data_IF_772135482883
#
_entry.id   IF_772135482883
#
_cell.length_a   1.000
_cell.length_b   1.000
_cell.length_c   1.000
_cell.angle_alpha   90.00
_cell.angle_beta   90.00
_cell.angle_gamma   90.00
#
_symmetry.space_group_name_H-M   'P 1'
#
loop_
_entity.id
_entity.type
_entity.pdbx_description
1 polymer ?
#
# COMPACT_ATOMS: atom_id res chain seq x y z
N UNK A 1 -4.20 -26.98 16.08
CA UNK A 1 -4.46 -25.67 15.19
C UNK A 1 -5.10 -25.96 13.50
N UNK A 2 -5.83 -25.39 13.10
CA UNK A 2 -6.03 -25.39 11.58
C UNK A 2 -5.19 -24.56 10.66
N UNK A 3 -5.11 -25.59 9.86
CA UNK A 3 -3.97 -25.06 8.71
C UNK A 3 -4.20 -23.73 8.16
N UNK A 4 -5.29 -23.75 7.96
CA UNK A 4 -5.98 -22.87 7.23
C UNK A 4 -6.05 -21.63 7.57
N UNK A 5 -6.40 -21.44 9.32
CA UNK A 5 -6.42 -20.13 10.04
C UNK A 5 -4.96 -19.87 10.22
N UNK A 6 -4.00 -20.73 10.06
CA UNK A 6 -2.74 -20.44 10.62
C UNK A 6 -2.16 -19.91 9.10
N UNK A 7 -2.82 -20.25 7.53
CA UNK A 7 -1.84 -19.16 6.74
C UNK A 7 -2.52 -18.16 6.35
N UNK A 8 -3.73 -18.04 6.60
CA UNK A 8 -4.85 -16.88 6.90
C UNK A 8 -3.95 -15.82 7.87
N UNK A 9 -3.50 -16.01 9.08
CA UNK A 9 -2.75 -15.38 9.89
C UNK A 9 -1.42 -15.29 9.31
N UNK A 10 -1.14 -15.71 8.61
CA UNK A 10 0.60 -15.76 8.33
C UNK A 10 0.51 -14.30 7.10
N UNK A 11 -0.80 -14.65 6.06
CA UNK A 11 -0.68 -13.99 5.36
C UNK A 11 -1.05 -12.26 5.68
N UNK A 12 -2.18 -12.03 6.72
CA UNK A 12 -2.21 -10.71 6.84
C UNK A 12 -1.10 -10.13 7.56
N UNK A 13 -0.62 -10.93 8.81
CA UNK A 13 0.65 -10.71 9.42
C UNK A 13 1.67 -9.85 8.45
N UNK A 14 1.93 -10.69 7.33
CA UNK A 14 3.03 -10.38 6.38
C UNK A 14 2.62 -9.45 5.34
N UNK A 15 1.60 -9.21 4.71
CA UNK A 15 0.73 -8.10 4.06
C UNK A 15 0.46 -6.94 4.84
N UNK A 16 0.06 -7.31 5.94
CA UNK A 16 0.34 -5.76 7.18
C UNK A 16 1.49 -5.03 7.36
N UNK A 17 2.58 -5.63 7.40
CA UNK A 17 3.91 -5.10 7.24
C UNK A 17 4.19 -4.29 6.04
N UNK A 18 4.87 -5.31 5.00
CA UNK A 18 4.70 -5.04 3.82
C UNK A 18 4.03 -3.74 3.46
N UNK A 19 2.96 -4.09 3.72
CA UNK A 19 2.24 -2.49 3.10
C UNK A 19 2.25 -1.80 3.51
N UNK A 20 2.65 -1.56 4.67
CA UNK A 20 3.08 -0.29 5.65
C UNK A 20 4.51 0.51 5.02
N UNK A 21 5.48 -0.37 4.53
CA UNK A 21 6.62 0.03 3.62
C UNK A 21 6.54 0.83 2.02
N UNK A 22 5.17 -0.31 1.77
CA UNK A 22 4.39 0.57 0.55
C UNK A 22 4.01 1.90 0.36
N UNK A 23 3.63 2.33 1.37
CA UNK A 23 2.76 3.40 1.32
C UNK A 23 3.68 4.60 1.94
N UNK A 24 4.17 4.31 2.38
CA UNK A 24 5.86 4.99 2.83
C UNK A 24 6.53 5.37 1.08
N UNK A 25 6.79 4.35 0.89
CA UNK A 25 7.97 4.46 -1.10
C UNK A 25 7.01 5.05 -1.66
N UNK A 26 5.67 4.71 -1.69
CA UNK A 26 5.33 5.57 -2.72
C UNK A 26 4.80 6.86 -2.70
N UNK A 27 4.45 7.26 -1.43
CA UNK A 27 4.79 8.21 -1.20
C UNK A 27 5.48 9.54 -1.25
N UNK A 28 6.55 8.69 -0.39
CA UNK A 28 7.80 9.98 -0.53
C UNK A 28 8.53 9.80 -1.97
N UNK A 29 8.88 8.58 -2.76
CA UNK A 29 9.45 9.09 -3.78
C UNK A 29 8.59 9.63 -4.77
N UNK A 30 7.05 10.08 -4.97
CA UNK A 30 6.48 11.34 -5.41
C UNK A 30 7.09 12.54 -5.00
N UNK A 31 6.98 12.93 -3.64
CA UNK A 31 7.50 13.60 -3.09
C UNK A 31 8.76 14.23 -3.19
N UNK A 32 9.86 13.13 -3.21
CA UNK A 32 11.25 13.32 -3.91
C UNK A 32 11.54 13.88 -5.48
N UNK A 33 10.38 13.11 -6.06
CA UNK A 33 10.61 13.27 -7.61
C UNK A 33 10.42 14.77 -7.98
N UNK A 34 9.63 15.36 -6.90
CA UNK A 34 8.22 17.06 -7.15
C UNK A 34 9.65 17.96 -6.53
N UNK A 35 10.45 17.49 -5.25
CA UNK A 35 11.52 18.41 -4.82
C UNK A 35 12.97 18.35 -6.17
N UNK A 36 13.39 16.88 -6.58
CA UNK A 36 14.45 17.14 -7.08
C UNK A 36 14.47 18.14 -8.37
N UNK A 37 12.71 17.99 -9.10
CA UNK A 37 12.38 18.72 -10.22
C UNK A 37 12.23 20.02 -10.03
N UNK A 38 11.81 20.48 -8.85
CA UNK A 38 11.99 22.09 -8.27
C UNK A 38 13.73 22.24 -8.71
N UNK A 39 14.39 21.29 -7.83
CA UNK A 39 15.72 21.97 -7.77
C UNK A 39 16.32 22.11 -8.95
N UNK A 40 15.90 20.80 -9.87
CA UNK A 40 16.34 21.14 -11.26
C UNK A 40 15.79 22.34 -12.03
N UNK A 41 14.87 23.07 -12.21
CA UNK A 41 14.29 23.79 -12.58
C UNK A 41 14.70 25.17 -12.41
N UNK A 42 15.00 25.26 -10.63
CA UNK A 42 15.35 26.87 -10.34
C UNK A 42 16.79 26.71 -9.75
N UNK A 43 17.35 25.87 -9.94
CA UNK A 43 19.04 25.95 -9.72
C UNK A 43 19.17 25.91 -8.10
N UNK A 44 17.82 26.18 -7.04
CA UNK A 44 18.25 26.91 -5.84
C UNK A 44 18.55 25.50 -5.16
N UNK A 45 19.79 25.84 -4.12
CA UNK A 45 20.39 24.74 -3.76
C UNK A 45 20.02 24.23 -2.84
N UNK A 46 18.41 25.14 -1.53
CA UNK A 46 17.71 24.13 -0.71
C UNK A 46 16.90 23.49 -1.13
N UNK A 47 16.50 23.05 -2.59
CA UNK A 47 16.02 21.63 -2.74
C UNK A 47 16.65 20.66 -2.78
N UNK A 48 17.79 20.50 -3.21
CA UNK A 48 18.95 19.28 -3.18
C UNK A 48 19.08 19.00 -1.78
N UNK A 49 19.16 20.23 -1.03
CA UNK A 49 19.22 19.98 0.12
C UNK A 49 18.52 18.84 1.06
N UNK A 50 16.81 19.31 0.81
CA UNK A 50 15.62 18.98 0.60
C UNK A 50 15.38 17.08 0.43
N UNK A 51 15.90 16.93 -0.95
CA UNK A 51 15.80 16.04 -1.62
C UNK A 51 16.92 14.62 -0.97
N UNK A 52 17.76 15.50 -0.52
CA UNK A 52 19.38 14.87 0.38
C UNK A 52 18.30 13.99 1.74
N UNK A 53 18.20 15.09 2.63
CA UNK A 53 16.91 15.09 3.92
C UNK A 53 16.33 13.61 3.45
N UNK A 54 15.19 13.97 2.24
CA UNK A 54 14.11 12.86 2.28
C UNK A 54 14.68 11.78 1.78
N UNK A 55 15.38 11.93 0.93
CA UNK A 55 15.49 10.95 0.15
C UNK A 55 16.70 9.81 1.02
N UNK A 56 17.06 9.65 2.34
CA UNK A 56 18.01 9.12 2.56
C UNK A 56 16.55 8.35 3.61
N UNK A 57 15.78 9.19 3.68
CA UNK A 57 14.18 8.23 4.77
C UNK A 57 13.60 7.29 3.97
N UNK A 58 13.94 7.89 2.23
CA UNK A 58 13.13 7.16 1.77
C UNK A 58 14.41 5.86 1.32
N UNK A 59 15.35 5.55 1.29
CA UNK A 59 15.95 4.63 1.11
C UNK A 59 16.66 3.78 1.95
N UNK A 60 16.04 4.53 3.53
CA UNK A 60 16.31 3.48 4.64
C UNK A 60 14.78 2.49 4.29
N UNK A 61 13.84 3.16 4.20
CA UNK A 61 12.20 2.41 4.29
C UNK A 61 12.68 1.12 2.66
N UNK A 62 12.92 1.61 1.72
CA UNK A 62 12.97 1.11 0.63
C UNK A 62 13.40 -0.16 0.50
N UNK A 63 15.09 0.04 1.41
CA UNK A 63 15.86 -1.19 1.27
C UNK A 63 15.14 -2.77 2.26
N UNK A 64 14.52 -1.89 2.98
CA UNK A 64 14.25 -3.42 4.21
C UNK A 64 12.65 -3.43 3.52
N UNK A 65 11.97 -2.63 2.86
CA UNK A 65 10.49 -2.67 2.42
C UNK A 65 11.03 -3.67 1.01
N UNK A 66 11.72 -3.74 0.24
CA UNK A 66 11.96 -5.12 -0.23
C UNK A 66 12.45 -6.41 0.04
N UNK A 67 12.95 -6.55 1.22
CA UNK A 67 13.05 -7.74 1.58
C UNK A 67 11.33 -8.26 2.15
N UNK A 68 10.79 -7.23 2.46
CA UNK A 68 9.42 -7.98 2.89
C UNK A 68 8.59 -8.21 1.69
N UNK A 69 8.67 -7.88 0.57
CA UNK A 69 8.12 -7.76 -1.22
C UNK A 69 8.67 -9.09 -1.12
N UNK A 70 9.78 -9.91 -1.31
CA UNK A 70 10.48 -11.25 -1.13
C UNK A 70 9.65 -11.97 -0.32
N UNK A 71 9.45 -11.84 0.70
CA UNK A 71 8.57 -12.82 1.19
C UNK A 71 7.24 -13.08 1.17
N UNK A 72 6.49 -11.93 0.70
CA UNK A 72 5.15 -11.76 0.38
C UNK A 72 5.29 -12.70 -1.18
N UNK A 73 6.29 -12.88 -1.89
CA UNK A 73 6.25 -13.45 -3.46
C UNK A 73 6.47 -15.09 -2.86
N UNK A 74 7.17 -15.33 -2.16
CA UNK A 74 7.23 -17.00 -1.23
C UNK A 74 5.74 -17.49 -0.38
N UNK A 75 5.25 -16.76 0.03
CA UNK A 75 4.24 -17.39 0.33
C UNK A 75 3.02 -17.60 -0.71
N UNK A 76 3.21 -17.53 -2.06
CA UNK A 76 2.42 -17.87 -2.45
C UNK A 76 2.62 -19.69 -3.19
N UNK A 77 3.91 -19.49 -2.95
CA UNK A 77 4.38 -21.37 -3.37
C UNK A 77 4.58 -22.02 -1.80
N UNK A 78 4.45 -21.22 -1.16
CA UNK A 78 4.98 -21.82 0.47
C UNK A 78 3.27 -22.74 0.84
N UNK A 79 2.19 -21.24 0.99
CA UNK A 79 1.21 -21.56 2.04
C UNK A 79 -0.30 -21.67 0.94
N UNK A 80 -0.04 -20.82 -0.34
CA UNK A 80 -0.69 -20.49 -1.04
C UNK A 80 -0.82 -21.52 -2.30
N UNK A 81 -0.47 -22.81 -2.30
CA UNK A 81 0.27 -23.98 -3.61
C UNK A 81 -1.11 -23.90 -4.17
N UNK A 82 -2.03 -24.49 -4.15
CA UNK A 82 -3.60 -24.08 -5.02
C UNK A 82 -4.21 -23.17 -5.08
N UNK A 83 -4.14 -22.00 -4.60
CA UNK A 83 -3.77 -20.53 -5.61
C UNK A 83 -2.69 -20.63 -6.10
N UNK A 84 -1.64 -20.78 -5.67
CA UNK A 84 -0.70 -20.45 -7.38
C UNK A 84 -1.27 -21.79 -8.85
N UNK A 85 -1.47 -22.79 -8.26
CA UNK A 85 -1.99 -23.93 -9.19
C UNK A 85 -3.51 -23.16 -10.09
N UNK A 86 -3.85 -22.78 -9.59
CA UNK A 86 -5.74 -22.37 -9.91
C UNK A 86 -5.45 -21.43 -11.09
N UNK A 87 -4.36 -19.88 -10.66
CA UNK A 87 -4.67 -19.08 -11.37
C UNK A 87 -3.35 -18.67 -11.74
N UNK A 88 -2.50 -19.31 -11.46
CA UNK A 88 -0.80 -19.20 -12.71
C UNK A 88 -0.70 -18.74 -14.06
N UNK A 89 -1.99 -19.50 -14.31
CA UNK A 89 -2.17 -18.98 -16.01
C UNK A 89 -2.99 -17.99 -15.97
N UNK A 90 -3.28 -16.56 -14.88
CA UNK A 90 -3.79 -15.24 -15.23
C UNK A 90 -3.02 -14.57 -14.70
N UNK A 91 -2.23 -15.28 -13.47
CA UNK A 91 -1.29 -14.00 -12.71
C UNK A 91 0.30 -14.12 -13.17
N UNK A 92 0.74 -14.97 -14.22
CA UNK A 92 2.22 -15.48 -14.26
C UNK A 92 2.22 -14.31 -15.25
N UNK A 93 1.70 -13.59 -16.04
CA UNK A 93 2.36 -12.17 -16.85
C UNK A 93 2.11 -11.23 -15.89
N UNK A 94 0.85 -10.37 -14.87
CA UNK A 94 1.34 -9.68 -13.99
C UNK A 94 2.62 -9.61 -12.90
N UNK A 95 2.42 -11.04 -12.56
CA UNK A 95 3.67 -11.13 -11.62
C UNK A 95 5.11 -11.41 -12.48
N UNK A 96 5.14 -11.41 -13.69
CA UNK A 96 6.16 -12.08 -14.16
C UNK A 96 7.14 -10.45 -14.28
N UNK A 97 5.90 -9.85 -15.12
CA UNK A 97 6.19 -7.93 -15.33
C UNK A 97 6.13 -7.19 -13.85
N UNK A 98 5.82 -7.37 -13.06
CA UNK A 98 6.06 -6.78 -11.70
C UNK A 98 7.51 -7.18 -11.44
N UNK A 99 7.62 -8.66 -11.12
CA UNK A 99 8.99 -8.94 -10.49
C UNK A 99 10.26 -8.65 -11.26
N UNK A 100 9.95 -8.93 -12.65
CA UNK A 100 11.54 -8.95 -13.50
C UNK A 100 11.58 -7.53 -14.24
N UNK A 101 10.37 -6.71 -14.60
CA UNK A 101 10.42 -5.14 -15.27
C UNK A 101 10.43 -4.40 -14.14
N UNK A 102 9.52 -4.20 -12.95
CA UNK A 102 9.82 -3.35 -12.40
C UNK A 102 10.31 -3.19 -10.94
N UNK A 103 10.26 -4.43 -10.64
CA UNK A 103 11.41 -4.26 -9.39
C UNK A 103 13.24 -4.50 -9.61
N UNK A 104 13.06 -4.92 -10.59
CA UNK A 104 14.55 -5.04 -11.25
C UNK A 104 15.18 -3.69 -11.40
N UNK A 105 14.55 -2.99 -12.78
CA UNK A 105 14.58 -1.86 -13.19
C UNK A 105 14.76 -0.57 -11.93
N UNK A 106 13.71 -0.71 -10.72
CA UNK A 106 13.71 0.10 -9.40
C UNK A 106 14.89 0.39 -8.81
N UNK A 107 15.24 -1.16 -8.42
CA UNK A 107 16.44 -1.12 -7.74
C UNK A 107 17.66 -0.84 -8.68
N UNK A 108 17.65 -1.23 -9.89
CA UNK A 108 18.98 -0.41 -10.38
C UNK A 108 18.94 1.24 -10.70
N UNK A 109 17.80 1.69 -10.96
CA UNK A 109 17.67 3.01 -11.14
C UNK A 109 17.96 3.77 -9.84
N UNK A 110 17.17 3.25 -8.60
CA UNK A 110 17.63 3.77 -7.30
C UNK A 110 19.35 3.82 -7.10
N UNK A 111 19.72 2.10 -7.16
CA UNK A 111 21.36 2.27 -7.33
C UNK A 111 21.85 3.40 -7.71
N UNK A 112 21.80 3.42 -8.80
CA UNK A 112 22.86 4.48 -9.56
C UNK A 112 22.03 5.96 -9.12
N UNK A 113 20.98 5.97 -8.73
CA UNK A 113 20.68 7.41 -8.44
C UNK A 113 21.60 7.48 -6.72
N UNK A 114 21.48 6.99 -5.82
CA UNK A 114 22.33 7.18 -4.57
C UNK A 114 23.77 7.11 -5.18
N UNK A 115 24.16 6.49 -6.02
CA UNK A 115 26.03 6.30 -6.47
C UNK A 115 26.09 7.67 -7.02
N UNK A 116 25.09 7.91 -7.62
CA UNK A 116 25.37 9.00 -8.78
C UNK A 116 25.39 10.60 -8.15
N UNK A 117 25.33 10.78 -7.05
CA UNK A 117 24.96 12.43 -6.04
C UNK A 117 26.13 13.35 -7.18
N UNK A 118 27.35 13.11 -7.16
CA UNK A 118 28.50 13.99 -7.37
C UNK A 118 29.13 13.25 -8.80
N UNK A 119 28.52 12.59 -9.75
CA UNK A 119 29.29 11.64 -10.69
C UNK A 119 28.25 11.81 -11.92
N UNK A 120 27.28 12.04 -11.61
CA UNK A 120 25.90 12.11 -13.28
C UNK A 120 25.62 13.77 -12.93
N UNK A 121 25.31 14.03 -14.47
CA UNK A 121 24.58 15.24 -14.69
C UNK A 121 23.06 15.64 -14.01
N UNK A 122 23.18 16.74 -13.81
CA UNK A 122 21.92 17.03 -13.04
C UNK A 122 20.93 16.19 -13.52
N UNK A 123 20.30 16.79 -14.92
CA UNK A 123 19.51 16.21 -15.50
C UNK A 123 19.35 14.56 -15.80
N UNK A 124 20.50 13.52 -15.77
CA UNK A 124 20.64 12.21 -16.08
C UNK A 124 20.13 11.71 -14.39
N UNK A 125 20.64 12.53 -13.36
CA UNK A 125 20.28 12.12 -12.35
C UNK A 125 18.81 12.30 -11.55
N UNK A 126 18.19 13.07 -11.99
CA UNK A 126 16.58 13.70 -11.75
C UNK A 126 15.85 12.47 -12.79
N UNK A 127 16.55 12.04 -14.07
CA UNK A 127 15.50 11.16 -14.88
C UNK A 127 15.97 9.97 -14.45
N UNK A 128 16.60 9.32 -13.64
CA UNK A 128 16.97 8.04 -12.47
C UNK A 128 15.85 8.38 -11.25
N UNK A 129 15.77 8.85 -10.74
CA UNK A 129 14.81 9.36 -9.70
C UNK A 129 13.45 9.24 -10.40
N UNK A 130 12.94 9.82 -11.41
CA UNK A 130 11.74 9.61 -12.20
C UNK A 130 11.42 8.16 -12.65
N UNK A 131 12.34 7.10 -13.32
CA UNK A 131 12.49 6.09 -13.47
C UNK A 131 12.32 4.88 -11.94
N UNK A 132 12.86 5.65 -10.78
CA UNK A 132 12.69 4.90 -9.50
C UNK A 132 11.20 4.84 -9.24
N UNK A 133 10.41 6.48 -9.72
CA UNK A 133 9.25 6.63 -9.42
C UNK A 133 7.84 5.72 -9.97
N UNK A 134 8.49 5.66 -11.45
CA UNK A 134 7.59 4.87 -12.53
C UNK A 134 7.35 3.87 -12.18
N UNK A 135 8.46 2.76 -11.93
CA UNK A 135 8.91 1.73 -11.79
C UNK A 135 8.27 1.48 -10.51
N UNK A 136 8.30 2.07 -9.10
CA UNK A 136 7.66 2.20 -7.98
C UNK A 136 5.89 1.86 -8.80
N UNK A 137 5.41 2.60 -9.00
CA UNK A 137 4.17 2.84 -9.13
C UNK A 137 3.97 1.39 -10.51
N UNK A 138 4.82 1.50 -11.16
CA UNK A 138 4.04 0.33 -11.85
C UNK A 138 4.10 -1.02 -11.23
N UNK A 139 5.31 -1.39 -10.09
CA UNK A 139 4.72 -2.63 -9.67
C UNK A 139 3.74 -2.55 -8.77
N UNK A 140 3.39 -1.19 -8.11
CA UNK A 140 2.04 -1.18 -7.31
C UNK A 140 0.68 -1.57 -8.64
N UNK A 141 0.91 -0.88 -9.46
CA UNK A 141 -0.01 -0.90 -10.46
C UNK A 141 -0.64 -2.74 -10.91
N UNK A 142 1.11 -3.80 -11.16
CA UNK A 142 0.50 -4.84 -11.45
C UNK A 142 -0.20 -5.57 -10.27
N UNK A 143 0.42 -5.20 -9.07
CA UNK A 143 0.06 -6.12 -8.40
C UNK A 143 -1.89 -5.44 -7.61
N UNK A 144 -2.09 -4.80 -8.41
CA UNK A 144 -3.18 -4.15 -8.23
C UNK A 144 -4.42 -4.92 -9.32
N UNK A 145 -3.92 -4.70 -10.31
CA UNK A 145 -4.13 -5.34 -11.20
C UNK A 145 -4.64 -6.92 -11.45
N UNK A 146 -3.31 -7.91 -10.43
CA UNK A 146 -3.89 -9.24 -10.39
C UNK A 146 -4.81 -9.60 -8.56
N UNK A 147 -4.82 -8.38 -7.56
CA UNK A 147 -6.08 -8.25 -6.81
C UNK A 147 -7.45 -8.00 -6.88
N UNK A 148 -7.47 -6.96 -8.13
CA UNK A 148 -8.76 -6.73 -8.45
C UNK A 148 -9.39 -8.23 -9.23
N UNK A 149 -8.59 -8.91 -9.80
CA UNK A 149 -9.02 -9.80 -10.72
C UNK A 149 -9.47 -11.37 -9.24
N UNK A 150 -8.80 -11.08 -8.33
CA UNK A 150 -9.10 -11.67 -7.31
C UNK A 150 -10.75 -11.49 -6.91
N UNK A 151 -11.25 -9.75 -6.59
CA UNK A 151 -12.29 -9.20 -6.10
C UNK A 151 -13.25 -9.45 -7.05
N UNK A 152 -13.12 -9.16 -8.59
CA UNK A 152 -13.88 -9.73 -9.77
C UNK A 152 -13.05 -10.18 -10.81
N UNK A 153 -13.49 -11.94 -11.32
CA UNK A 153 -12.91 -12.37 -11.96
C UNK A 153 -13.33 -12.67 -13.41
N UNK A 154 -12.43 -11.86 -14.26
CA UNK A 154 -13.04 -11.66 -15.25
C UNK A 154 -12.01 -12.07 -15.89
N UNK A 155 -12.11 -12.17 -18.17
CA UNK A 155 -11.02 -12.34 -18.68
C UNK A 155 -10.47 -13.82 -18.72
N UNK A 156 -11.13 -14.78 -18.24
CA UNK A 156 -10.96 -16.33 -18.08
C UNK A 156 -11.51 -17.20 -18.67
N UNK A 157 -10.98 -18.18 -18.58
CA UNK A 157 -11.68 -19.45 -18.96
C UNK A 157 -11.29 -20.67 -18.26
N UNK A 158 -11.72 -21.58 -17.85
CA UNK A 158 -11.58 -22.73 -16.64
C UNK A 158 -11.26 -23.54 -17.52
N UNK A 159 -9.87 -24.67 -17.63
CA UNK A 159 -9.93 -25.87 -18.38
C UNK A 159 -9.22 -26.77 -17.75
N UNK A 160 -9.54 -28.02 -17.36
CA UNK A 160 -8.78 -29.08 -16.70
C UNK A 160 -8.72 -28.38 -15.03
N UNK A 161 -9.64 -27.35 -14.44
CA UNK A 161 -9.37 -27.17 -13.23
C UNK A 161 -8.73 -25.89 -12.58
N UNK A 162 -8.03 -25.15 -13.96
CA UNK A 162 -7.27 -24.31 -14.23
C UNK A 162 -7.74 -23.09 -14.94
N UNK A 163 -7.95 -21.88 -14.06
CA UNK A 163 -7.93 -20.41 -14.94
C UNK A 163 -7.12 -20.40 -15.99
N UNK A 164 -6.94 -20.12 -17.05
CA UNK A 164 -6.62 -19.35 -18.12
C UNK A 164 -7.10 -17.82 -19.01
N UNK A 165 -5.79 -17.27 -18.96
CA UNK A 165 -6.25 -16.01 -19.28
C UNK A 165 -6.98 -16.25 -20.77
N UNK A 166 -8.28 -15.57 -20.92
CA UNK A 166 -8.42 -15.50 -22.44
C UNK A 166 -8.64 -14.00 -22.92
N UNK A 167 -8.57 -13.21 -22.36
CA UNK A 167 -8.89 -11.85 -22.41
C UNK A 167 -7.57 -10.83 -21.42
N UNK A 168 -6.32 -10.25 -22.16
CA UNK A 168 -6.05 -9.70 -20.96
C UNK A 168 -6.18 -8.28 -20.81
N UNK A 169 -7.34 -7.57 -21.65
CA UNK A 169 -7.71 -6.27 -21.85
C UNK A 169 -8.70 -6.21 -20.50
N UNK A 170 -9.50 -7.48 -20.57
CA UNK A 170 -10.41 -7.47 -19.86
C UNK A 170 -9.69 -7.47 -17.70
N UNK A 171 -8.95 -7.35 -17.68
CA UNK A 171 -7.87 -7.46 -16.25
C UNK A 171 -7.50 -6.50 -16.10
N UNK A 172 -7.30 -5.23 -17.15
CA UNK A 172 -6.66 -3.66 -17.23
C UNK A 172 -7.98 -3.12 -16.85
N UNK A 173 -9.10 -3.17 -17.87
CA UNK A 173 -10.62 -2.61 -17.56
C UNK A 173 -11.32 -3.14 -16.36
N UNK A 174 -11.29 -4.04 -15.20
CA UNK A 174 -11.64 -4.81 -14.39
C UNK A 174 -11.94 -3.18 -13.15
N UNK A 175 -13.93 -3.50 -13.18
CA UNK A 175 -14.15 -2.70 -12.89
C UNK A 175 -13.72 -2.24 -11.31
N UNK A 176 -13.17 -3.27 -10.71
CA UNK A 176 -12.46 -2.93 -9.14
C UNK A 176 -11.31 -2.62 -9.23
N UNK A 177 -10.91 -2.35 -10.33
CA UNK A 177 -9.52 -1.68 -10.26
C UNK A 177 -9.15 -0.25 -10.37
N UNK A 178 -9.65 0.64 -11.08
CA UNK A 178 -9.08 1.97 -11.47
C UNK A 178 -9.26 2.88 -9.74
N UNK A 179 -10.39 2.70 -9.43
CA UNK A 179 -10.62 3.64 -8.07
C UNK A 179 -9.79 2.77 -7.08
N UNK A 180 -9.79 1.58 -7.09
CA UNK A 180 -9.13 0.94 -5.65
C UNK A 180 -7.66 1.45 -5.43
N UNK A 181 -7.04 1.52 -7.61
CA UNK A 181 -5.65 1.28 -7.52
C UNK A 181 -5.86 3.38 -6.99
N UNK A 182 -6.19 4.09 -7.75
CA UNK A 182 -6.34 5.57 -7.04
C UNK A 182 -6.69 5.68 -5.91
N UNK A 183 -7.20 4.96 -4.75
CA UNK A 183 -7.36 4.91 -3.96
C UNK A 183 -5.89 4.91 -2.73
N UNK A 184 -5.00 3.75 -3.22
CA UNK A 184 -3.96 3.47 -2.39
C UNK A 184 -2.77 4.61 -2.95
N UNK A 185 -2.84 4.75 -4.16
CA UNK A 185 -1.75 6.25 -4.58
C UNK A 185 -2.03 7.34 -4.05
N UNK A 186 -3.38 8.01 -3.40
CA UNK A 186 -3.96 8.79 -2.66
C UNK A 186 -3.69 8.77 -1.48
N UNK A 187 -3.58 7.14 -0.68
CA UNK A 187 -3.18 6.74 0.56
C UNK A 187 -1.88 6.95 0.95
N UNK A 188 -0.91 6.41 -0.50
CA UNK A 188 0.32 6.73 0.25
C UNK A 188 0.57 8.19 0.05
N UNK A 189 0.32 8.84 -0.79
CA UNK A 189 0.51 10.01 -0.56
C UNK A 189 0.21 10.68 0.48
N UNK A 190 -1.07 10.66 1.11
CA UNK A 190 -1.15 11.18 2.00
C UNK A 190 -0.55 10.76 3.01
N UNK A 191 -0.11 9.29 3.65
CA UNK A 191 1.28 8.93 4.24
C UNK A 191 2.17 9.71 4.20
N UNK A 192 3.13 9.71 3.11
CA UNK A 192 4.04 10.75 3.19
C UNK A 192 3.90 12.45 3.18
N UNK A 193 2.98 12.42 2.75
CA UNK A 193 2.74 13.96 3.14
C UNK A 193 2.63 14.41 4.69
N UNK A 194 1.91 13.20 5.75
CA UNK A 194 1.59 13.39 7.03
C UNK A 194 2.80 13.10 7.63
N UNK A 195 3.31 12.24 7.34
CA UNK A 195 5.01 11.98 7.26
C UNK A 195 5.98 13.04 7.19
N UNK A 196 6.08 13.63 6.66
CA UNK A 196 6.81 14.53 6.28
C UNK A 196 6.17 15.50 6.81
N UNK A 197 5.19 16.16 7.19
CA UNK A 197 4.31 17.42 8.56
C UNK A 197 4.95 16.97 9.53
N UNK A 198 4.37 15.59 9.87
CA UNK A 198 5.00 15.51 11.45
C UNK A 198 6.05 15.32 12.03
N UNK A 199 7.20 14.72 11.19
CA UNK A 199 8.97 15.22 11.18
C UNK A 199 8.99 16.77 11.31
N UNK A 200 8.77 17.08 10.39
CA UNK A 200 8.67 18.51 10.21
C UNK A 200 8.23 19.65 11.55
N UNK A 201 7.33 19.21 12.25
CA UNK A 201 6.51 19.90 13.21
C UNK A 201 7.30 19.08 14.48
N UNK A 202 8.04 18.11 14.54
CA UNK A 202 8.82 17.89 15.67
C UNK A 202 10.36 18.50 15.87
N UNK A 203 10.72 19.02 14.90
CA UNK A 203 11.89 19.79 14.37
C UNK A 203 12.01 21.33 14.84
N UNK A 204 10.35 21.87 14.09
CA UNK A 204 10.09 23.01 14.42
C UNK A 204 9.42 23.32 16.35
N UNK A 205 9.05 22.36 16.80
CA UNK A 205 9.13 22.13 17.92
C UNK A 205 10.30 22.50 19.11
N UNK A 206 11.14 21.57 18.27
CA UNK A 206 12.30 21.96 19.50
C UNK A 206 13.55 22.73 18.95
N UNK A 207 12.90 23.45 18.00
CA UNK A 207 13.77 24.87 17.05
C UNK A 207 15.40 24.26 16.70
N UNK A 208 15.25 23.30 16.47
CA UNK A 208 16.58 22.36 15.62
C UNK A 208 17.47 23.76 14.50
N UNK A 209 18.58 23.59 14.41
CA UNK A 209 19.05 24.53 13.86
C UNK A 209 18.81 24.95 12.29
N UNK A 210 18.23 23.98 11.42
CA UNK A 210 17.69 23.90 10.11
C UNK A 210 16.25 24.15 9.92
N UNK A 211 15.88 25.16 10.69
CA UNK A 211 14.36 25.70 10.59
C UNK A 211 13.69 25.65 8.81
N UNK A 212 14.41 26.50 8.32
CA UNK A 212 14.04 26.76 6.77
C UNK A 212 13.95 25.62 6.33
N UNK A 213 14.70 24.10 6.40
CA UNK A 213 13.92 22.97 5.67
C UNK A 213 12.90 22.67 6.31
N UNK A 214 12.79 22.76 7.40
CA UNK A 214 11.28 22.03 8.08
C UNK A 214 10.39 22.81 7.95
N UNK A 215 10.21 23.96 7.98
CA UNK A 215 9.34 24.81 7.28
C UNK A 215 8.53 24.62 5.76
N UNK A 216 9.83 24.37 4.81
CA UNK A 216 9.56 24.35 3.78
C UNK A 216 8.90 22.74 3.18
N UNK A 217 9.39 21.54 4.07
CA UNK A 217 8.66 20.46 4.28
C UNK A 217 7.80 20.33 4.90
N UNK A 218 7.66 20.90 5.93
CA UNK A 218 5.93 21.20 6.65
C UNK A 218 4.89 21.67 5.53
N UNK A 219 5.04 23.01 4.59
CA UNK A 219 4.89 23.12 3.86
C UNK A 219 4.10 22.05 2.79
N UNK A 220 4.95 21.57 2.01
CA UNK A 220 4.79 20.64 1.32
C UNK A 220 3.83 19.12 1.80
N UNK A 221 3.96 18.76 2.66
CA UNK A 221 4.06 17.47 3.47
C UNK A 221 2.39 18.17 3.60
N UNK A 222 1.95 19.24 4.22
CA UNK A 222 0.28 19.60 4.61
C UNK A 222 -0.21 19.78 3.46
N UNK A 223 0.42 20.59 1.97
CA UNK A 223 -0.82 20.61 1.23
C UNK A 223 -0.46 19.55 0.50
N UNK A 224 0.43 18.26 0.39
CA UNK A 224 0.27 16.94 -0.05
C UNK A 224 -1.36 16.56 0.56
N UNK A 225 -0.38 16.14 1.58
CA UNK A 225 -1.98 15.51 2.70
C UNK A 225 -3.36 16.26 2.37
N UNK A 226 -3.41 17.13 2.71
CA UNK A 226 -5.02 17.78 2.11
C UNK A 226 -5.50 17.81 0.79
N UNK A 227 -4.54 17.45 -0.19
CA UNK A 227 -5.00 17.11 -1.22
C UNK A 227 -5.60 15.87 -1.59
N UNK A 228 -4.12 15.04 -1.11
CA UNK A 228 -4.27 13.43 -0.85
C UNK A 228 -5.52 12.57 -0.48
N UNK A 229 -6.13 13.33 1.49
CA UNK A 229 -7.18 13.16 1.83
C UNK A 229 -8.43 13.51 1.00
N UNK A 230 -8.65 14.23 0.60
CA UNK A 230 -9.75 14.39 -0.52
C UNK A 230 -9.98 13.59 -2.02
N UNK A 231 -8.50 12.78 -2.17
CA UNK A 231 -8.47 11.94 -3.32
C UNK A 231 -8.81 10.42 -2.50
N UNK A 232 -8.51 10.00 -1.37
CA UNK A 232 -8.78 8.80 -0.93
C UNK A 232 -9.94 8.94 -0.84
N UNK A 233 -10.37 10.26 -0.42
CA UNK A 233 -12.02 9.97 0.22
C UNK A 233 -13.07 9.97 -1.41
N UNK A 234 -12.66 10.32 -1.91
CA UNK A 234 -13.44 10.23 -3.39
C UNK A 234 -13.28 9.10 -4.08
N UNK A 235 -12.00 8.59 -4.46
CA UNK A 235 -12.09 7.13 -4.69
C UNK A 235 -12.42 6.15 -3.81
N UNK A 236 -12.46 6.25 -2.45
CA UNK A 236 -12.84 5.47 -1.73
C UNK A 236 -14.34 5.44 -1.27
N UNK A 237 -15.08 6.03 -1.80
CA UNK A 237 -16.71 6.18 -1.94
C UNK A 237 -16.75 5.87 -3.44
N UNK A 238 -16.05 6.21 -4.16
CA UNK A 238 -16.25 5.52 -5.73
C UNK A 238 -16.24 3.95 -5.81
N UNK A 239 -15.62 3.63 -4.90
CA UNK A 239 -15.32 2.22 -4.89
C UNK A 239 -16.66 1.41 -4.32
N UNK A 240 -17.49 1.76 -3.84
CA UNK A 240 -19.10 1.52 -3.29
C UNK A 240 -19.91 0.73 -4.42
N UNK A 241 -20.10 1.50 -5.56
CA UNK A 241 -20.67 1.04 -6.72
C UNK A 241 -20.62 0.08 -7.78
N UNK A 242 -19.22 0.53 -7.95
CA UNK A 242 -18.62 -1.16 -8.62
C UNK A 242 -18.65 -2.40 -7.74
N UNK A 243 -18.06 -2.13 -6.20
CA UNK A 243 -17.87 -3.25 -5.64
C UNK A 243 -19.21 -3.88 -4.68
N UNK A 244 -20.54 -3.24 -4.83
CA UNK A 244 -21.58 -3.70 -4.84
C UNK A 244 -22.03 -4.39 -5.85
N UNK A 245 -22.20 -4.13 -7.02
CA UNK A 245 -22.40 -4.59 -8.32
C UNK A 245 -22.08 -5.91 -8.25
N UNK A 246 -20.29 -6.12 -8.23
CA UNK A 246 -19.87 -7.36 -8.19
C UNK A 246 -19.45 -8.37 -7.27
N UNK A 247 -20.12 -7.69 -5.95
CA UNK A 247 -19.69 -8.35 -4.54
C UNK A 247 -21.50 -8.09 -3.78
N UNK A 248 -21.93 -8.54 -3.93
CA UNK A 248 -23.37 -7.80 -3.33
C UNK A 248 -23.31 -8.92 -2.10
N UNK A 249 -22.95 -9.68 -1.65
CA UNK A 249 -22.70 -10.42 -0.24
C UNK A 249 -22.07 -9.55 0.85
N UNK A 250 -20.99 -8.62 0.20
CA UNK A 250 -20.07 -7.80 0.84
C UNK A 250 -20.49 -6.93 1.49
N UNK A 251 -21.93 -6.54 1.04
CA UNK A 251 -23.19 -5.08 1.76
C UNK A 251 -23.95 -5.78 2.56
N UNK A 252 -24.39 -6.90 2.97
CA UNK A 252 -25.29 -7.19 3.62
C UNK A 252 -26.64 -7.83 3.26
N UNK A 253 -26.29 -8.22 1.75
CA UNK A 253 -27.39 -9.26 1.33
C UNK A 253 -28.41 -8.54 -0.04
N UNK A 254 -29.51 -8.94 0.08
CA UNK A 254 -30.38 -8.51 -1.02
C UNK A 254 -30.89 -9.87 -2.11
N UNK A 255 -32.00 -9.43 -3.14
CA UNK A 255 -32.03 -10.62 -4.01
C UNK A 255 -31.13 -11.34 -4.94
N UNK A 256 -29.92 -10.36 -5.42
CA UNK A 256 -29.06 -10.63 -5.94
C UNK A 256 -28.20 -11.61 -5.56
N UNK A 257 -27.87 -11.18 -3.90
CA UNK A 257 -26.99 -11.67 -2.71
C UNK A 257 -27.43 -13.45 -2.84
N UNK A 258 -28.60 -13.27 -2.52
CA UNK A 258 -29.56 -14.45 -2.26
C UNK A 258 -29.00 -15.35 -3.35
N UNK A 259 -29.34 -15.16 -4.51
CA UNK A 259 -29.45 -15.97 -5.68
C UNK A 259 -28.02 -16.23 -5.79
N UNK A 260 -26.96 -15.62 -5.60
CA UNK A 260 -25.09 -15.84 -5.27
C UNK A 260 -24.87 -17.26 -4.60
N UNK A 261 -25.58 -17.06 -3.27
CA UNK A 261 -25.32 -17.71 -1.95
C UNK A 261 -26.23 -19.06 -2.38
N UNK A 262 -27.71 -19.16 -3.44
CA UNK A 262 -28.24 -20.57 -3.82
C UNK A 262 -27.24 -20.99 -4.76
N UNK A 263 -26.88 -20.49 -5.60
CA UNK A 263 -25.77 -20.84 -6.80
C UNK A 263 -24.64 -21.50 -5.96
N UNK A 264 -23.96 -20.50 -5.40
CA UNK A 264 -22.89 -21.30 -4.22
C UNK A 264 -23.01 -22.90 -3.25
N UNK A 265 -24.57 -22.97 -2.90
CA UNK A 265 -24.56 -23.75 -2.52
C UNK A 265 -24.73 -25.24 -3.15
N UNK A 266 -25.34 -24.91 -4.04
CA UNK A 266 -25.68 -25.77 -5.58
C UNK A 266 -24.02 -26.54 -6.15
N UNK A 267 -23.00 -25.56 -6.26
CA UNK A 267 -21.77 -25.40 -6.75
C UNK A 267 -21.09 -26.31 -5.68
N UNK A 268 -20.74 -25.92 -4.41
CA UNK A 268 -19.88 -26.23 -3.40
C UNK A 268 -20.18 -26.66 -2.24
N UNK A 269 -21.34 -26.91 -2.36
CA UNK A 269 -22.10 -27.73 -0.93
C UNK A 269 -22.72 -26.70 -0.14
N UNK A 270 -23.62 -26.98 1.01
CA UNK A 270 -24.08 -26.17 2.01
C UNK A 270 -23.15 -25.23 2.84
N UNK A 271 -22.73 -23.61 3.27
CA UNK A 271 -21.45 -23.12 3.77
C UNK A 271 -22.45 -21.84 4.02
N UNK A 272 -21.49 -21.28 5.13
CA UNK A 272 -21.59 -20.05 5.24
C UNK A 272 -20.49 -18.46 3.94
N UNK A 273 -21.43 -18.40 3.02
CA UNK A 273 -20.97 -17.14 2.07
C UNK A 273 -20.81 -15.89 2.46
N UNK A 274 -21.34 -15.45 3.67
CA UNK A 274 -21.15 -14.33 4.02
C UNK A 274 -19.54 -14.02 4.49
N UNK A 275 -19.44 -12.22 4.26
CA UNK A 275 -17.96 -12.14 4.70
C UNK A 275 -18.41 -11.56 6.34
N UNK A 276 -16.95 -11.89 6.64
CA UNK A 276 -17.17 -11.84 8.34
C UNK A 276 -17.35 -10.86 8.56
N UNK A 277 -17.69 -10.08 9.54
CA UNK A 277 -17.97 -8.91 10.51
C UNK A 277 -16.79 -8.27 10.48
N UNK A 278 -15.68 -8.88 10.90
CA UNK A 278 -14.78 -8.00 10.52
C UNK A 278 -14.26 -7.21 9.24
N UNK A 279 -14.86 -7.63 8.47
CA UNK A 279 -14.65 -6.84 7.19
C UNK A 279 -14.89 -5.37 7.64
N UNK A 280 -16.54 -5.71 7.87
CA UNK A 280 -17.22 -4.29 7.76
C UNK A 280 -16.92 -3.13 8.78
N UNK A 281 -16.24 -3.60 10.13
CA UNK A 281 -15.75 -2.88 11.55
C UNK A 281 -14.73 -2.50 10.96
N UNK A 282 -13.45 -3.14 9.95
CA UNK A 282 -12.43 -2.21 9.65
C UNK A 282 -12.89 -1.57 8.65
N UNK A 283 -13.79 -1.29 7.76
CA UNK A 283 -14.12 -0.55 6.45
C UNK A 283 -14.70 0.45 7.73
N UNK A 284 -15.70 0.27 8.33
CA UNK A 284 -15.94 1.46 9.39
C UNK A 284 -15.20 2.31 9.75
N UNK A 285 -13.95 2.07 10.69
CA UNK A 285 -12.81 2.75 11.67
C UNK A 285 -11.86 2.92 10.56
N UNK A 286 -11.97 2.11 9.22
CA UNK A 286 -10.69 3.12 8.40
C UNK A 286 -11.77 4.25 7.75
N UNK A 287 -13.04 4.32 7.77
CA UNK A 287 -13.79 5.40 6.56
C UNK A 287 -13.56 6.70 7.99
N UNK A 288 -13.63 6.22 9.17
CA UNK A 288 -14.05 6.91 10.38
C UNK A 288 -12.68 7.70 10.01
N UNK A 289 -11.44 7.16 10.02
CA UNK A 289 -10.06 7.71 10.37
C UNK A 289 -10.02 8.53 9.17
N UNK A 290 -10.66 8.32 7.93
CA UNK A 290 -10.51 8.99 6.93
C UNK A 290 -10.67 10.33 7.32
N UNK A 291 -12.11 10.74 7.46
CA UNK A 291 -12.58 11.36 8.27
C UNK A 291 -12.15 12.22 8.80
N UNK A 292 -11.57 11.96 9.53
CA UNK A 292 -11.26 12.61 10.87
C UNK A 292 -9.77 13.15 10.41
N UNK A 293 -9.14 12.46 9.60
CA UNK A 293 -7.90 13.14 8.38
C UNK A 293 -7.89 14.02 7.87
N UNK A 294 -9.51 14.27 7.22
CA UNK A 294 -10.09 14.74 6.56
C UNK A 294 -9.54 16.49 7.46
N UNK A 295 -9.68 16.72 8.51
CA UNK A 295 -9.58 17.80 9.43
C UNK A 295 -7.88 18.21 9.02
N UNK A 296 -7.06 17.92 8.27
CA UNK A 296 -5.54 18.64 7.44
C UNK A 296 -6.14 19.73 7.31
N UNK A 297 -7.22 19.96 6.05
CA UNK A 297 -7.82 21.16 5.51
C UNK A 297 -7.65 22.30 6.75
N UNK A 298 -8.23 22.03 7.46
CA UNK A 298 -8.09 23.15 8.74
C UNK A 298 -7.04 23.68 9.02
N UNK A 299 -5.55 22.93 9.29
CA UNK A 299 -4.76 23.35 8.99
C UNK A 299 -3.87 24.40 8.19
N UNK A 300 -4.22 24.13 6.49
CA UNK A 300 -3.42 25.13 5.32
C UNK A 300 -4.08 26.67 5.63
N UNK A 301 -5.10 27.43 6.25
CA UNK A 301 -5.00 28.63 6.88
C UNK A 301 -3.99 28.80 7.58
N UNK A 302 -3.41 28.18 8.15
CA UNK A 302 -1.98 28.64 9.46
C UNK A 302 -1.09 28.53 8.89
N UNK A 303 -0.81 28.34 7.68
CA UNK A 303 0.32 28.37 6.86
C UNK A 303 0.67 29.74 6.61
N UNK A 304 -0.13 30.52 6.38
CA UNK A 304 -0.12 31.63 6.52
C UNK A 304 0.57 32.61 7.32
N UNK A 305 1.65 33.27 7.03
CA UNK A 305 2.23 33.92 8.29
C UNK A 305 3.00 33.17 9.25
N UNK A 306 2.99 32.00 8.79
CA UNK A 306 3.73 30.86 10.13
C UNK A 306 2.87 30.41 11.08
N UNK A 307 1.55 31.25 11.04
CA UNK A 307 0.88 31.16 12.44
C UNK A 307 0.75 29.76 13.28
N UNK A 308 0.84 28.24 12.14
CA UNK A 308 1.18 27.71 12.54
C UNK A 308 2.14 26.82 13.60
N UNK A 309 3.13 27.45 13.21
CA UNK A 309 4.56 27.10 14.07
C UNK A 309 3.86 28.24 15.41
N UNK A 310 3.52 29.40 15.25
CA UNK A 310 3.67 30.21 16.50
C UNK A 310 2.61 29.55 17.64
N UNK A 311 1.55 29.10 17.19
CA UNK A 311 0.25 28.19 17.45
C UNK A 311 0.81 26.55 18.65
N UNK A 312 2.03 26.09 18.10
CA UNK A 312 2.47 24.72 18.85
C UNK A 312 1.59 23.82 18.69
N UNK A 313 0.43 24.28 18.97
CA UNK A 313 -0.86 23.24 18.89
C UNK A 313 -1.02 22.05 18.05
N UNK A 314 -0.81 22.85 16.69
CA UNK A 314 -1.43 22.12 15.81
C UNK A 314 -0.30 21.49 15.28
N UNK A 315 1.31 21.50 15.50
CA UNK A 315 2.13 20.68 15.26
C UNK A 315 2.37 19.28 16.26
N UNK A 316 2.04 19.46 17.74
CA UNK A 316 1.29 18.33 18.39
C UNK A 316 0.65 17.66 17.79
N UNK A 317 -0.61 18.29 16.77
CA UNK A 317 -1.90 17.13 16.92
C UNK A 317 -1.24 16.73 15.40
N UNK A 318 -0.06 17.53 14.29
CA UNK A 318 0.44 16.63 13.61
C UNK A 318 1.07 14.97 14.03
N UNK A 319 2.50 15.00 14.76
CA UNK A 319 2.79 14.19 15.57
C UNK A 319 2.18 13.33 16.31
N UNK A 320 0.97 13.62 16.77
CA UNK A 320 -0.41 12.32 17.15
C UNK A 320 -0.70 11.87 16.32
N UNK A 321 -1.04 12.15 15.24
CA UNK A 321 -1.83 12.31 13.93
C UNK A 321 -1.35 11.14 13.21
N UNK A 322 0.14 10.95 13.03
CA UNK A 322 0.86 10.48 12.18
C UNK A 322 0.95 8.74 12.24
N UNK A 323 0.34 8.01 13.50
CA UNK A 323 -0.40 6.69 13.27
C UNK A 323 -0.97 6.65 12.71
N UNK A 324 -2.12 7.28 12.41
CA UNK A 324 -3.54 7.52 11.49
C UNK A 324 -3.76 6.78 10.13
N UNK A 325 -2.79 7.44 9.23
CA UNK A 325 -2.59 6.58 7.59
C UNK A 325 -2.52 5.29 8.02
N UNK A 326 -1.02 4.91 8.52
CA UNK A 326 -1.14 3.80 8.48
C UNK A 326 -2.20 2.54 9.35
N UNK A 327 -2.84 2.78 10.13
CA UNK A 327 -4.10 2.50 11.02
C UNK A 327 -4.83 2.03 9.74
N UNK A 328 -5.45 2.85 9.41
CA UNK A 328 -6.25 2.89 8.09
C UNK A 328 -6.13 2.41 7.33
N UNK A 329 -4.76 2.21 6.66
CA UNK A 329 -3.93 1.50 5.93
C UNK A 329 -4.00 -0.06 5.82
N UNK A 330 -3.84 -0.48 7.24
CA UNK A 330 -4.14 -1.87 7.21
C UNK A 330 -5.73 -1.97 7.69
N UNK A 331 -6.55 -1.25 8.60
CA UNK A 331 -8.03 -1.67 8.12
C UNK A 331 -8.65 -1.71 6.83
N UNK A 332 -7.88 -0.81 5.88
CA UNK A 332 -8.65 -0.72 4.31
C UNK A 332 -8.07 -2.28 3.70
N UNK A 333 -7.29 -3.02 3.90
CA UNK A 333 -7.09 -4.11 3.59
C UNK A 333 -7.59 -5.10 4.38
N UNK A 334 -8.17 -5.05 5.48
CA UNK A 334 -8.70 -5.90 6.18
C UNK A 334 -9.98 -6.37 5.74
N UNK A 335 -10.61 -4.72 5.40
CA UNK A 335 -12.35 -4.73 4.49
C UNK A 335 -11.96 -5.39 3.42
N UNK A 336 -10.80 -5.13 2.41
CA UNK A 336 -10.68 -5.47 1.21
C UNK A 336 -10.58 -6.73 1.03
N UNK A 337 -9.65 -7.57 1.83
CA UNK A 337 -9.28 -9.07 1.93
C UNK A 337 -9.90 -10.22 2.94
N UNK A 338 -10.65 -9.82 3.72
CA UNK A 338 -12.05 -10.63 4.73
C UNK A 338 -12.91 -10.19 4.05
N UNK A 339 -13.59 -9.15 3.59
CA UNK A 339 -14.46 -8.88 2.51
C UNK A 339 -14.57 -9.96 1.15
N UNK A 340 -13.45 -10.33 1.33
CA UNK A 340 -14.05 -11.42 0.04
C UNK A 340 -13.98 -12.98 0.31
N UNK A 341 -13.71 -13.44 1.88
CA UNK A 341 -13.75 -14.67 2.36
C UNK A 341 -15.40 -14.83 1.81
N UNK A 342 -16.01 -16.22 2.18
CA UNK A 342 -14.49 -17.51 2.10
C UNK A 342 -13.84 -17.37 0.67
N UNK A 343 -13.64 -16.41 0.11
CA UNK A 343 -13.45 -16.92 -1.68
C UNK A 343 -11.92 -16.44 -1.10
N UNK A 344 -11.08 -17.08 -2.43
CA UNK A 344 -9.79 -16.64 -2.26
C UNK A 344 -9.72 -15.91 -3.89
N UNK A 345 -10.34 -16.89 -4.30
CA UNK A 345 -10.85 -15.46 -5.95
C UNK A 345 -12.31 -15.49 -5.66
N UNK A 346 -12.90 -14.38 -5.86
CA UNK A 346 -14.51 -14.48 -5.40
C UNK A 346 -15.43 -15.42 -6.42
N UNK A 347 -16.02 -16.17 -5.76
CA UNK A 347 -17.03 -16.84 -6.65
C UNK A 347 -16.66 -17.88 -7.35
N UNK A 348 -15.18 -18.21 -7.60
CA UNK A 348 -14.62 -19.43 -8.22
C UNK A 348 -13.63 -20.33 -7.23
N UNK A 349 -12.85 -19.60 -6.46
CA UNK A 349 -12.04 -20.37 -5.41
C UNK A 349 -12.14 -20.49 -4.35
N UNK A 350 -12.84 -21.26 -3.21
CA UNK A 350 -12.81 -21.32 -1.67
C UNK A 350 -10.99 -21.22 -1.07
N UNK A 351 -11.46 -20.25 0.36
CA UNK A 351 -9.93 -20.16 0.69
C UNK A 351 -9.56 -21.80 0.75
N UNK A 352 -10.38 -22.48 1.68
CA UNK A 352 -9.96 -23.94 1.49
C UNK A 352 -9.10 -24.80 1.08
N UNK A 353 -9.23 -24.70 -0.51
CA UNK A 353 -8.79 -25.04 -1.84
C UNK A 353 -7.62 -24.82 -2.35
N UNK A 354 -7.28 -23.71 -1.77
CA UNK A 354 -6.57 -22.56 -2.30
C UNK A 354 -5.36 -22.49 -1.41
N UNK A 355 -5.24 -23.29 0.34
CA UNK A 355 -4.14 -23.69 0.84
C UNK A 355 -2.95 -24.46 0.59
N UNK A 356 -1.74 -24.33 0.82
CA UNK A 356 -1.21 -25.62 0.52
C UNK A 356 -0.74 -26.47 1.54
N UNK A 357 -1.21 -27.95 1.02
CA UNK A 357 -1.04 -29.37 1.42
C UNK A 357 0.34 -29.58 2.41
N UNK A 358 0.33 -28.75 3.77
CA UNK A 358 1.49 -29.11 4.51
C UNK A 358 1.12 -29.52 5.79
N UNK A 359 1.62 -30.15 6.90
CA UNK A 359 1.59 -30.22 8.09
C UNK A 359 1.67 -29.16 8.93
N UNK A 360 0.45 -28.91 10.15
CA UNK A 360 -0.14 -27.92 10.95
C UNK A 360 1.45 -27.31 11.39
N UNK A 361 2.06 -27.93 12.10
CA UNK A 361 3.39 -27.87 12.38
C UNK A 361 4.03 -26.76 12.03
N UNK A 362 4.79 -27.21 10.28
CA UNK A 362 5.32 -26.68 9.56
C UNK A 362 4.96 -25.33 9.47
N UNK A 363 3.17 -25.20 8.82
CA UNK A 363 2.65 -24.18 9.03
C UNK A 363 2.91 -23.09 10.10
N UNK A 364 3.16 -23.29 11.31
CA UNK A 364 3.33 -22.71 12.34
C UNK A 364 4.22 -22.12 12.80
N UNK A 365 5.47 -23.31 12.36
CA UNK A 365 7.27 -22.37 12.07
C UNK A 365 6.93 -21.38 11.35
N UNK A 366 6.53 -21.41 9.92
CA UNK A 366 6.52 -20.50 9.20
C UNK A 366 6.29 -19.16 9.58
N UNK A 367 4.51 -19.13 9.96
CA UNK A 367 4.00 -17.86 10.91
C UNK A 367 4.97 -17.30 11.69
N UNK A 368 5.42 -18.27 12.67
CA UNK A 368 6.53 -17.41 13.20
C UNK A 368 8.11 -17.65 13.24
N UNK A 369 8.83 -17.56 12.19
CA UNK A 369 9.91 -17.50 11.51
C UNK A 369 9.29 -16.23 10.88
N UNK A 370 8.56 -16.26 9.95
CA UNK A 370 8.04 -15.08 9.20
C UNK A 370 7.78 -13.48 9.77
N UNK A 371 6.73 -14.06 10.98
CA UNK A 371 6.44 -12.44 11.79
C UNK A 371 8.05 -12.26 12.87
N UNK A 372 8.59 -13.18 13.15
CA UNK A 372 9.87 -12.62 13.63
C UNK A 372 10.50 -12.07 12.87
N UNK A 373 11.04 -12.76 11.86
CA UNK A 373 12.27 -11.85 10.74
C UNK A 373 11.38 -10.37 10.37
N UNK A 374 9.81 -10.01 10.00
CA UNK A 374 9.47 -9.37 9.37
C UNK A 374 8.95 -7.74 10.86
N UNK A 375 9.16 -9.04 11.86
CA UNK A 375 9.16 -7.87 13.10
C UNK A 375 10.41 -7.17 13.22
N UNK A 376 11.33 -8.04 13.29
CA UNK A 376 12.81 -7.56 13.34
C UNK A 376 12.90 -6.21 12.33
N UNK A 377 13.00 -6.43 11.13
CA UNK A 377 12.99 -6.05 10.10
C UNK A 377 12.47 -4.36 10.11
N UNK A 378 11.17 -4.46 10.74
CA UNK A 378 10.10 -3.74 10.75
C UNK A 378 10.80 -2.27 11.98
N UNK A 379 11.04 -3.18 13.16
CA UNK A 379 11.19 -2.55 14.32
C UNK A 379 13.54 -1.87 13.47
N UNK A 380 13.29 -2.77 12.83
CA UNK A 380 14.96 -1.83 12.36
C UNK A 380 14.48 -0.56 11.39
N UNK A 381 13.71 -0.89 10.79
CA UNK A 381 13.49 0.13 9.68
C UNK A 381 13.04 1.33 10.70
N UNK A 382 12.03 1.78 11.58
CA UNK A 382 11.81 2.49 12.48
C UNK A 382 12.81 3.10 13.54
N UNK A 383 13.40 1.66 14.08
CA UNK A 383 14.76 3.20 14.54
C UNK A 383 15.71 3.78 13.77
N UNK A 384 15.99 3.58 12.57
CA UNK A 384 17.27 3.73 11.83
C UNK A 384 16.36 5.13 11.35
N UNK A 385 14.97 5.15 10.89
CA UNK A 385 14.16 5.82 10.33
C UNK A 385 14.16 7.08 11.47
N UNK A 386 13.48 6.58 12.50
CA UNK A 386 13.51 7.88 13.28
C UNK A 386 15.21 8.58 13.87
N UNK A 387 16.13 7.34 13.85
CA UNK A 387 17.60 7.96 14.33
C UNK A 387 17.93 9.40 12.90
N UNK A 388 17.74 9.03 11.87
CA UNK A 388 17.90 9.38 10.92
C UNK A 388 16.99 10.86 10.95
N UNK A 389 15.63 10.75 10.59
CA UNK A 389 14.79 11.65 11.17
C UNK A 389 15.01 13.31 12.21
N UNK A 390 15.53 12.86 13.18
CA UNK A 390 15.99 13.04 14.39
C UNK A 390 16.98 14.15 14.01
N UNK A 391 18.17 13.78 12.91
CA UNK A 391 19.37 14.69 13.23
C UNK A 391 19.31 16.10 11.98
N UNK A 392 18.22 15.92 11.69
CA UNK A 392 18.26 17.01 10.83
C UNK A 392 18.50 18.56 11.09
#
# INVERSE_FOLDING_TARGET
MDTLLLARLQFATTTSIHFLFVVVTLGLVTLLVGMQTAGYLTGNPAWERLTRFWGQLYVINYVLGIATGIVMEFQFGLNWSGLSRYVGNVFGAPLAIETLVAFFLESTFLGMWIFGWHRLRRGVHLALLWGVALTAYASAFWIMVANAWLQNPVGYQVRDGIAHLTDFGALLTNPTFGTAFGHVVAAALLTGGLLMAAISAGHLLRRTPDLALFRTSLRIGLVTAAVAVTLVQGFGFAQFGPVQQVQPTKFGGGPTADTLVAEWTARFGPGDYTPPVLSSVGLGFMILIGLLLGGVWLLLPLLWRDWIIRLRFPLWLLRIALPLPFIAAILGWIAREVGRQPWVAYGLLPTERAVSTVAPGLMLTSLIGFTLLLGALSVTNWVLFARHAARG
#
